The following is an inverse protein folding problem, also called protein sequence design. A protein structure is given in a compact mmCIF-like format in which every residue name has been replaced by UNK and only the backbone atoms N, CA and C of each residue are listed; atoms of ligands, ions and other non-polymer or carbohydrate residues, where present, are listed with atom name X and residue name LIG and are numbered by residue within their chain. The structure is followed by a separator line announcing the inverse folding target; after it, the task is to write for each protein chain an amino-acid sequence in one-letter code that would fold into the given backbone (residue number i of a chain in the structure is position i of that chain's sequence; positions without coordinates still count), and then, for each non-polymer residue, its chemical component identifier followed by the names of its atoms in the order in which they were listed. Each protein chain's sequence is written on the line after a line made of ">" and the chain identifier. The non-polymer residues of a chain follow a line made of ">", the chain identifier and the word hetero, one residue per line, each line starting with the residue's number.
data_IF_009771394956
#
_entry.id   IF_009771394956
#
_cell.length_a   1.000
_cell.length_b   1.000
_cell.length_c   1.000
_cell.angle_alpha   90.00
_cell.angle_beta   90.00
_cell.angle_gamma   90.00
#
_symmetry.space_group_name_H-M   'P 1'
#
loop_
_entity.id
_entity.type
_entity.pdbx_description
1 polymer ?
#
# COMPACT_ATOMS: atom_id res chain seq x y z
N UNK A 1 26.94 -15.37 -85.78
CA UNK A 1 28.42 -14.77 -85.55
C UNK A 1 28.00 -14.84 -84.08
N UNK A 2 28.81 -15.88 -83.49
CA UNK A 2 30.14 -16.82 -83.35
C UNK A 2 30.99 -15.39 -83.38
N UNK A 3 31.95 -15.43 -82.58
CA UNK A 3 32.48 -15.83 -81.29
C UNK A 3 33.41 -15.38 -80.59
N UNK A 4 33.33 -15.50 -78.89
CA UNK A 4 34.60 -15.89 -79.07
C UNK A 4 34.74 -15.94 -77.20
N UNK A 5 35.37 -16.18 -76.54
CA UNK A 5 36.15 -18.14 -76.22
C UNK A 5 36.39 -18.09 -74.86
N UNK A 6 36.54 -18.93 -74.35
CA UNK A 6 36.83 -19.56 -72.59
C UNK A 6 38.32 -19.75 -72.79
N UNK A 7 38.92 -19.01 -71.42
CA UNK A 7 40.16 -19.63 -70.91
C UNK A 7 40.21 -19.71 -69.58
N UNK A 8 40.21 -21.59 -69.29
CA UNK A 8 40.27 -21.84 -68.25
C UNK A 8 41.98 -21.30 -67.59
N UNK A 9 41.58 -21.67 -66.26
CA UNK A 9 42.84 -21.92 -65.21
C UNK A 9 42.83 -22.34 -63.87
N UNK A 10 43.09 -23.71 -63.68
CA UNK A 10 43.20 -24.68 -62.58
C UNK A 10 44.28 -24.44 -61.86
N UNK A 11 43.91 -24.00 -60.31
CA UNK A 11 45.04 -24.05 -59.22
C UNK A 11 44.12 -25.00 -58.32
N UNK A 12 45.06 -26.05 -58.20
CA UNK A 12 44.88 -27.16 -57.14
C UNK A 12 45.04 -27.14 -55.86
N UNK A 13 44.40 -27.37 -54.52
CA UNK A 13 44.77 -27.72 -53.04
C UNK A 13 45.12 -26.59 -52.29
N UNK A 14 44.83 -26.51 -50.65
CA UNK A 14 44.43 -27.89 -50.37
C UNK A 14 43.84 -28.37 -49.11
N UNK A 15 42.91 -29.22 -48.71
CA UNK A 15 42.46 -29.82 -47.89
C UNK A 15 43.18 -29.50 -46.47
N UNK A 16 42.91 -28.05 -45.31
CA UNK A 16 43.10 -28.79 -44.30
C UNK A 16 42.14 -28.25 -43.39
N UNK A 17 41.83 -29.59 -42.71
CA UNK A 17 40.46 -29.78 -41.66
C UNK A 17 42.21 -29.50 -40.37
N UNK A 18 41.12 -28.01 -40.36
CA UNK A 18 41.61 -27.84 -38.66
C UNK A 18 40.27 -27.91 -37.79
N UNK A 19 40.47 -28.89 -37.33
CA UNK A 19 38.85 -29.22 -36.26
C UNK A 19 39.60 -28.00 -34.94
N UNK A 20 38.78 -26.69 -35.30
CA UNK A 20 38.44 -26.02 -33.79
C UNK A 20 37.61 -26.07 -33.64
N UNK A 21 37.22 -26.79 -32.10
CA UNK A 21 36.00 -27.13 -31.64
C UNK A 21 35.40 -25.96 -31.58
N UNK A 22 33.56 -25.84 -32.43
CA UNK A 22 32.75 -25.39 -32.39
C UNK A 22 32.45 -24.59 -30.37
N UNK A 23 33.14 -24.13 -29.39
CA UNK A 23 32.36 -23.42 -28.56
C UNK A 23 31.70 -22.56 -28.70
N UNK A 24 30.08 -23.59 -29.42
CA UNK A 24 29.31 -22.35 -29.00
C UNK A 24 29.41 -21.69 -27.82
N UNK A 25 29.89 -20.49 -27.88
CA UNK A 25 29.74 -18.84 -26.70
C UNK A 25 28.75 -18.95 -26.20
N UNK A 26 27.47 -19.77 -25.32
CA UNK A 26 27.19 -18.98 -24.35
C UNK A 26 27.26 -17.91 -24.39
N UNK A 27 25.93 -16.82 -24.45
CA UNK A 27 26.23 -15.95 -23.97
C UNK A 27 26.28 -15.66 -22.44
N UNK A 28 27.47 -15.12 -21.98
CA UNK A 28 27.83 -14.98 -20.45
C UNK A 28 26.86 -14.60 -19.66
N UNK A 29 26.24 -14.87 -18.84
CA UNK A 29 25.19 -14.27 -17.73
C UNK A 29 26.42 -13.12 -17.48
N UNK A 30 25.83 -11.94 -17.67
CA UNK A 30 26.61 -10.90 -17.21
C UNK A 30 27.03 -9.44 -18.09
N UNK A 31 25.31 -8.91 -18.03
CA UNK A 31 24.73 -7.32 -18.11
C UNK A 31 23.20 -7.32 -18.00
N UNK A 32 22.68 -7.36 -17.36
CA UNK A 32 21.62 -6.97 -16.90
C UNK A 32 21.45 -5.61 -17.43
N UNK A 33 20.41 -5.38 -18.46
CA UNK A 33 19.95 -3.58 -18.67
C UNK A 33 20.23 -3.12 -17.62
N UNK A 34 20.50 -1.84 -17.87
CA UNK A 34 20.82 -0.98 -16.97
C UNK A 34 19.82 -0.37 -16.34
N UNK A 35 19.73 -0.66 -14.82
CA UNK A 35 18.16 -0.28 -14.43
C UNK A 35 17.80 1.14 -14.49
N UNK A 36 16.32 1.65 -14.80
CA UNK A 36 16.06 2.99 -14.86
C UNK A 36 17.01 3.27 -13.22
N UNK A 37 17.06 4.31 -13.80
CA UNK A 37 17.42 5.54 -12.55
C UNK A 37 15.92 6.17 -12.13
N UNK A 38 16.12 5.90 -10.59
CA UNK A 38 14.94 6.41 -9.75
C UNK A 38 14.46 7.37 -10.16
N UNK A 39 12.96 8.01 -10.03
CA UNK A 39 12.97 9.13 -10.50
C UNK A 39 12.94 10.23 -9.59
N UNK A 40 13.01 10.38 -8.32
CA UNK A 40 13.21 10.95 -6.92
C UNK A 40 14.24 10.65 -6.60
N UNK A 41 14.89 11.68 -6.02
CA UNK A 41 15.71 11.75 -4.44
C UNK A 41 15.31 11.34 -2.95
N UNK A 42 14.35 11.80 -2.27
CA UNK A 42 13.35 11.47 -1.99
C UNK A 42 11.75 12.05 -1.75
N UNK A 43 10.86 11.43 -1.47
CA UNK A 43 9.87 11.45 -1.21
C UNK A 43 8.81 11.50 -0.15
N UNK A 44 8.35 12.23 0.02
CA UNK A 44 6.66 12.54 0.94
C UNK A 44 5.48 11.96 0.96
N UNK A 45 4.97 11.57 -0.21
CA UNK A 45 3.80 11.25 -0.71
C UNK A 45 3.96 10.32 -1.52
N UNK A 46 4.25 9.15 -1.03
CA UNK A 46 4.77 7.50 -1.99
C UNK A 46 3.38 6.92 -1.63
N UNK A 47 3.30 6.19 -3.06
CA UNK A 47 2.00 5.70 -3.72
C UNK A 47 3.04 4.45 -4.24
N UNK A 48 2.53 2.87 -3.64
CA UNK A 48 2.96 1.88 -4.11
C UNK A 48 1.38 1.12 -5.01
N UNK A 49 1.29 0.54 -5.44
CA UNK A 49 0.59 -0.08 -6.62
C UNK A 49 0.17 -1.37 -6.08
N UNK A 50 -1.70 -1.35 -6.32
CA UNK A 50 -1.93 -2.41 -5.71
C UNK A 50 -1.83 -3.80 -6.37
N UNK A 51 -0.88 -3.56 -7.11
CA UNK A 51 0.19 -4.70 -8.45
C UNK A 51 0.61 -5.63 -7.37
N UNK A 52 0.59 -6.70 -6.94
CA UNK A 52 1.24 -7.57 -6.67
C UNK A 52 2.67 -8.12 -7.04
N UNK A 53 2.98 -7.30 -7.61
CA UNK A 53 4.25 -7.47 -8.55
C UNK A 53 5.19 -7.72 -7.74
N UNK A 54 6.90 -7.87 -8.22
CA UNK A 54 8.20 -8.40 -7.23
C UNK A 54 9.45 -7.91 -8.33
N UNK A 55 9.85 -6.89 -7.84
CA UNK A 55 9.71 -5.95 -6.82
C UNK A 55 8.17 -4.86 -7.06
N UNK A 56 8.18 -4.32 -6.13
CA UNK A 56 7.23 -3.57 -6.15
C UNK A 56 6.70 -2.14 -6.84
N UNK A 57 5.99 -2.01 -7.39
CA UNK A 57 6.01 -1.19 -8.22
C UNK A 57 5.74 0.63 -6.94
N UNK A 58 6.57 1.38 -7.64
CA UNK A 58 6.31 2.65 -6.30
C UNK A 58 6.16 4.12 -7.43
N UNK A 59 5.30 5.38 -6.76
CA UNK A 59 5.33 6.67 -7.50
C UNK A 59 5.35 7.30 -6.35
N UNK A 60 5.95 8.64 -6.72
CA UNK A 60 6.14 9.96 -5.89
C UNK A 60 4.87 10.79 -6.35
N UNK A 61 4.40 11.25 -5.64
CA UNK A 61 3.23 12.38 -5.57
C UNK A 61 3.43 13.53 -5.34
N UNK A 62 4.77 13.80 -4.69
CA UNK A 62 5.31 15.13 -4.18
C UNK A 62 5.27 16.39 -5.18
N UNK A 63 4.67 17.48 -4.72
CA UNK A 63 4.21 18.88 -5.43
C UNK A 63 5.92 19.62 -5.33
N UNK A 64 6.61 19.57 -6.67
CA UNK A 64 7.71 19.95 -6.93
C UNK A 64 7.70 21.08 -8.07
N UNK A 65 8.83 22.33 -8.14
CA UNK A 65 8.72 22.73 -9.11
C UNK A 65 9.46 22.59 -9.99
N UNK A 66 10.38 21.57 -9.97
CA UNK A 66 10.92 20.41 -11.79
C UNK A 66 11.34 19.12 -11.22
N UNK A 67 10.74 18.36 -11.98
CA UNK A 67 10.72 16.95 -12.04
C UNK A 67 12.40 16.67 -12.14
N UNK A 68 12.77 15.28 -11.70
CA UNK A 68 14.02 15.14 -11.80
C UNK A 68 13.75 14.54 -13.64
N UNK A 69 15.28 15.24 -13.90
CA UNK A 69 15.82 14.05 -15.14
C UNK A 69 15.55 13.28 -15.45
N UNK A 70 15.21 12.15 -14.29
CA UNK A 70 14.95 10.10 -14.40
C UNK A 70 13.34 10.36 -14.54
N UNK A 71 12.82 11.13 -14.69
CA UNK A 71 11.05 11.44 -14.53
C UNK A 71 10.58 11.70 -16.27
N UNK A 72 10.35 10.82 -16.61
CA UNK A 72 9.76 10.47 -18.12
C UNK A 72 8.29 11.56 -18.44
N UNK A 73 7.40 11.52 -17.62
CA UNK A 73 6.03 12.02 -17.29
C UNK A 73 5.95 12.78 -16.55
N UNK A 74 6.29 14.48 -16.45
CA UNK A 74 6.45 15.23 -15.49
C UNK A 74 4.89 15.87 -15.83
N UNK A 75 3.93 16.40 -15.08
CA UNK A 75 3.03 16.90 -15.35
C UNK A 75 2.64 18.06 -14.47
N UNK A 76 1.18 19.49 -14.91
CA UNK A 76 1.14 19.86 -13.59
C UNK A 76 0.08 18.90 -12.46
N UNK A 77 0.37 19.86 -11.48
CA UNK A 77 -0.02 19.18 -9.97
C UNK A 77 -1.64 19.55 -10.01
N UNK A 78 -2.55 18.24 -9.82
CA UNK A 78 -3.79 18.89 -9.92
C UNK A 78 -4.47 20.45 -9.28
N UNK A 79 -4.93 21.36 -9.58
CA UNK A 79 -4.98 22.67 -9.08
C UNK A 79 -5.45 22.88 -7.49
N UNK A 80 -4.88 23.12 -6.31
CA UNK A 80 -5.34 23.18 -5.40
C UNK A 80 -6.19 24.35 -5.30
N UNK A 81 -7.08 24.90 -6.00
CA UNK A 81 -7.74 25.90 -5.85
C UNK A 81 -6.86 27.83 -6.23
N UNK A 82 -7.99 27.96 -7.20
CA UNK A 82 -7.60 29.63 -7.30
C UNK A 82 -7.18 30.44 -6.88
N UNK A 83 -5.67 30.47 -6.88
CA UNK A 83 -4.68 31.86 -6.32
C UNK A 83 -4.43 32.61 -6.92
N UNK A 84 -4.85 33.93 -6.99
CA UNK A 84 -4.75 34.81 -7.97
C UNK A 84 -3.00 35.29 -8.32
N UNK A 85 -2.27 34.69 -6.95
CA UNK A 85 -0.85 35.63 -7.23
C UNK A 85 0.15 34.61 -8.20
N UNK A 86 0.60 34.86 -8.93
CA UNK A 86 1.27 33.62 -9.98
C UNK A 86 2.59 32.85 -9.31
N UNK A 87 2.35 31.97 -8.55
CA UNK A 87 2.60 30.94 -8.44
C UNK A 87 3.13 29.53 -9.54
N UNK A 88 4.22 29.14 -9.65
CA UNK A 88 4.70 28.75 -11.10
C UNK A 88 4.07 26.88 -10.55
N UNK A 89 3.57 26.77 -11.51
CA UNK A 89 2.72 25.14 -11.68
C UNK A 89 3.09 24.19 -10.63
N UNK A 90 2.92 23.83 -9.69
CA UNK A 90 3.78 22.62 -9.03
C UNK A 90 3.54 21.66 -10.18
N UNK A 91 4.68 20.46 -10.14
CA UNK A 91 4.53 19.87 -10.82
C UNK A 91 4.92 18.39 -10.15
N UNK A 92 4.31 17.13 -10.51
CA UNK A 92 4.01 15.80 -10.07
C UNK A 92 5.01 14.95 -10.86
N UNK A 93 5.24 13.69 -10.70
CA UNK A 93 6.12 12.96 -11.54
C UNK A 93 4.96 11.65 -11.27
N UNK A 94 4.76 10.80 -12.43
CA UNK A 94 3.29 9.99 -13.06
C UNK A 94 4.40 8.92 -12.58
N UNK A 95 5.73 8.75 -13.24
CA UNK A 95 6.31 7.51 -13.45
C UNK A 95 5.88 6.25 -11.89
N UNK A 96 6.15 5.22 -12.54
CA UNK A 96 5.84 3.92 -11.90
C UNK A 96 7.31 3.26 -12.05
N UNK A 97 7.95 3.06 -10.68
CA UNK A 97 9.22 2.64 -10.54
C UNK A 97 9.33 1.43 -9.63
N UNK A 98 10.01 0.03 -10.13
CA UNK A 98 9.75 -0.77 -9.69
C UNK A 98 11.23 -0.67 -8.74
N UNK A 99 11.28 -1.44 -7.48
CA UNK A 99 11.81 -1.36 -6.43
C UNK A 99 12.20 -1.54 -4.87
N UNK A 100 12.60 -2.50 -3.85
CA UNK A 100 12.63 -2.67 -2.96
C UNK A 100 11.89 -1.64 -1.78
N UNK A 101 13.29 -0.54 -2.12
CA UNK A 101 13.18 0.63 -1.22
C UNK A 101 12.91 2.12 -1.98
N UNK A 102 11.53 2.53 -1.99
CA UNK A 102 11.11 3.86 -2.34
C UNK A 102 11.89 5.04 -2.00
N UNK A 103 13.03 4.90 -0.90
CA UNK A 103 14.12 5.51 -0.62
C UNK A 103 13.38 6.92 0.51
N UNK A 104 13.99 7.18 1.09
CA UNK A 104 13.94 8.30 2.17
C UNK A 104 12.68 9.43 2.23
N UNK A 105 12.15 9.46 2.88
CA UNK A 105 12.00 11.00 3.52
C UNK A 105 12.03 12.54 3.05
N UNK A 106 11.32 13.80 2.07
CA UNK A 106 12.22 14.46 2.16
C UNK A 106 12.05 15.28 3.31
N UNK A 107 11.27 15.63 4.53
CA UNK A 107 11.05 15.67 5.79
C UNK A 107 11.85 14.85 6.97
N UNK A 108 12.83 15.21 7.63
CA UNK A 108 13.05 14.29 8.46
C UNK A 108 12.23 14.04 9.69
N UNK A 109 10.96 14.68 9.78
CA UNK A 109 10.27 14.43 11.31
C UNK A 109 9.68 13.09 10.71
N UNK A 110 9.67 12.45 9.25
CA UNK A 110 8.88 11.64 9.09
C UNK A 110 9.42 9.97 8.37
N UNK A 111 10.96 10.54 9.23
CA UNK A 111 11.48 8.99 9.09
C UNK A 111 10.72 7.70 8.93
N UNK A 112 11.14 6.85 8.40
CA UNK A 112 10.67 5.54 8.03
C UNK A 112 10.31 4.64 9.49
N UNK A 113 9.40 4.34 9.45
CA UNK A 113 9.44 4.00 11.24
C UNK A 113 10.76 2.77 11.15
N UNK A 114 11.28 2.75 12.27
CA UNK A 114 12.14 1.44 12.33
C UNK A 114 11.05 0.03 12.07
N UNK A 115 11.38 -1.00 12.19
CA UNK A 115 10.90 -2.38 12.61
C UNK A 115 9.36 -2.50 12.25
N UNK A 116 9.35 -1.91 10.43
CA UNK A 116 8.67 -1.97 9.70
C UNK A 116 8.03 -3.49 8.81
N UNK A 117 7.24 -4.14 9.07
CA UNK A 117 6.55 -5.49 8.45
C UNK A 117 5.58 -5.76 7.34
N UNK A 118 5.77 -6.51 6.56
CA UNK A 118 4.52 -6.69 5.57
C UNK A 118 3.57 -7.66 6.14
N UNK A 119 4.00 -8.36 7.03
CA UNK A 119 3.25 -9.52 7.85
C UNK A 119 2.65 -8.60 8.70
N UNK A 120 1.69 -8.46 9.66
CA UNK A 120 0.46 -8.16 10.44
C UNK A 120 1.18 -9.07 11.85
N UNK A 121 1.73 -8.17 12.62
CA UNK A 121 2.15 -8.40 13.97
C UNK A 121 1.48 -8.92 15.33
N UNK A 122 0.21 -8.50 14.90
CA UNK A 122 -0.96 -8.96 15.39
C UNK A 122 -2.86 -9.50 14.71
N UNK A 123 -3.46 -9.80 16.05
CA UNK A 123 -4.58 -10.63 14.73
C UNK A 123 -5.81 -9.95 14.69
N UNK A 124 -5.66 -8.66 15.90
CA UNK A 124 -6.99 -8.22 15.64
C UNK A 124 -6.53 -7.06 16.66
N UNK A 125 -6.72 -5.90 16.93
CA UNK A 125 -6.15 -4.64 17.49
C UNK A 125 -7.56 -3.36 17.79
N UNK A 126 -7.67 -3.00 18.88
CA UNK A 126 -8.76 -2.12 19.50
C UNK A 126 -8.21 -0.49 19.50
N UNK A 127 -6.87 -0.72 19.61
CA UNK A 127 -6.32 0.79 19.70
C UNK A 127 -5.40 0.63 18.58
N UNK A 128 -5.88 0.89 17.58
CA UNK A 128 -5.38 1.33 15.99
C UNK A 128 -4.69 2.32 15.65
N UNK A 129 -3.14 2.91 15.36
CA UNK A 129 -2.55 4.13 15.27
C UNK A 129 -2.10 4.03 13.85
N UNK A 130 -2.51 5.64 12.60
CA UNK A 130 -2.13 5.01 11.50
C UNK A 130 -0.88 6.05 12.14
N UNK A 131 0.66 5.71 11.40
CA UNK A 131 1.81 6.56 11.78
C UNK A 131 1.68 7.82 10.57
N UNK A 132 2.34 9.04 11.31
CA UNK A 132 2.25 10.39 10.28
C UNK A 132 2.69 10.21 9.07
N UNK A 133 3.93 9.54 7.97
CA UNK A 133 4.49 9.01 6.78
C UNK A 133 2.36 9.64 6.16
N UNK A 134 2.63 10.01 4.92
CA UNK A 134 1.07 10.16 4.19
C UNK A 134 1.60 8.88 3.10
N UNK A 135 2.19 7.78 3.24
CA UNK A 135 2.25 7.02 2.49
C UNK A 135 0.98 5.96 2.53
N UNK A 136 0.99 5.31 1.21
CA UNK A 136 0.08 4.55 0.65
C UNK A 136 0.75 3.03 0.00
N UNK A 137 0.07 2.00 0.57
CA UNK A 137 -0.26 1.96 1.62
C UNK A 137 0.00 2.35 2.86
N UNK A 138 -0.81 2.86 4.10
CA UNK A 138 -0.17 3.16 5.03
C UNK A 138 0.79 2.50 6.03
N UNK A 139 1.43 3.15 7.38
CA UNK A 139 2.24 2.83 8.08
C UNK A 139 0.94 2.70 9.35
N UNK A 140 1.21 1.34 10.16
CA UNK A 140 -0.23 1.20 11.25
C UNK A 140 0.86 0.96 12.57
N UNK A 141 0.55 1.24 13.60
CA UNK A 141 1.16 0.08 14.91
C UNK A 141 0.00 0.11 15.82
N UNK A 142 -0.24 -1.25 16.68
CA UNK A 142 -1.07 -1.36 17.49
C UNK A 142 -0.68 -0.77 19.09
N UNK A 143 -1.49 0.03 19.27
CA UNK A 143 -1.53 0.32 20.84
C UNK A 143 -2.57 -0.33 21.65
N UNK A 144 -2.45 -1.51 21.52
CA UNK A 144 -3.61 -2.13 22.56
C UNK A 144 -2.33 -2.57 23.40
N UNK A 145 -3.06 -2.58 25.36
CA UNK A 145 -2.05 -2.53 25.91
C UNK A 145 -2.31 -4.17 26.35
N UNK A 146 -1.02 -5.08 26.28
CA UNK A 146 -1.12 -6.55 26.43
C UNK A 146 -0.91 -6.49 28.05
N UNK A 147 -1.18 -8.04 28.34
CA UNK A 147 -1.09 -8.89 29.62
C UNK A 147 0.22 -8.33 29.92
N UNK A 148 0.48 -7.49 31.15
CA UNK A 148 1.86 -7.23 31.89
C UNK A 148 2.97 -8.59 31.92
N UNK A 149 3.92 -8.34 31.19
CA UNK A 149 5.03 -9.19 30.86
C UNK A 149 4.43 -9.93 29.74
N UNK A 150 3.96 -10.15 28.64
CA UNK A 150 3.87 -11.10 28.05
C UNK A 150 3.68 -10.14 26.42
N UNK A 151 4.66 -9.68 25.23
CA UNK A 151 4.48 -9.36 24.34
C UNK A 151 3.78 -10.23 22.93
N UNK A 152 3.10 -10.12 22.62
CA UNK A 152 2.56 -11.27 20.98
C UNK A 152 3.87 -11.92 20.31
N UNK A 153 3.68 -12.98 20.46
CA UNK A 153 4.30 -14.19 19.79
C UNK A 153 4.76 -13.84 18.37
N UNK A 154 4.09 -12.63 17.92
CA UNK A 154 4.42 -12.39 16.15
C UNK A 154 4.96 -10.82 16.89
N UNK A 155 4.91 -10.22 17.09
CA UNK A 155 5.66 -8.72 17.40
C UNK A 155 7.14 -9.25 18.30
N UNK A 156 8.01 -8.78 17.61
CA UNK A 156 9.35 -8.59 17.78
C UNK A 156 10.19 -7.86 18.89
N UNK A 157 9.75 -6.61 19.34
CA UNK A 157 9.67 -5.81 20.06
C UNK A 157 8.38 -5.19 20.96
N UNK A 158 8.47 -4.94 22.06
CA UNK A 158 7.54 -4.57 22.97
C UNK A 158 8.42 -3.13 23.61
N UNK A 159 7.70 -2.26 23.52
CA UNK A 159 7.56 -1.05 24.83
C UNK A 159 6.43 -1.17 25.81
N UNK A 160 7.03 -0.18 26.89
CA UNK A 160 6.04 0.13 27.67
C UNK A 160 4.89 1.03 27.50
N UNK A 161 3.76 0.94 27.80
CA UNK A 161 2.82 2.05 27.27
C UNK A 161 3.16 3.43 28.24
N UNK A 162 2.68 4.64 27.54
CA UNK A 162 2.72 5.85 27.70
C UNK A 162 2.18 5.77 29.09
N UNK A 163 2.34 6.17 30.18
CA UNK A 163 1.70 6.29 31.49
C UNK A 163 2.66 5.90 33.05
N UNK A 164 2.00 5.57 34.14
CA UNK A 164 2.61 5.10 35.60
C UNK A 164 3.22 4.13 35.24
N UNK A 165 4.55 3.97 35.71
CA UNK A 165 5.48 2.85 35.66
C UNK A 165 5.48 1.94 37.04
N UNK A 166 5.53 0.76 36.60
CA UNK A 166 5.08 -0.24 35.38
C UNK A 166 4.10 0.01 35.00
N UNK A 167 4.27 0.42 33.28
CA UNK A 167 2.94 0.25 32.86
C UNK A 167 2.66 -0.48 31.96
N UNK A 168 1.78 -0.99 31.28
CA UNK A 168 1.60 -2.42 30.38
C UNK A 168 2.12 -2.51 28.99
N UNK A 169 2.73 -3.27 28.30
CA UNK A 169 3.13 -3.37 27.24
C UNK A 169 2.63 -3.89 26.28
N UNK A 170 3.57 -2.66 25.32
CA UNK A 170 2.58 -2.24 23.86
C UNK A 170 3.20 -2.93 22.73
N UNK A 171 3.37 -3.47 21.72
CA UNK A 171 3.59 -3.88 20.46
C UNK A 171 4.44 -2.77 19.69
N UNK A 172 5.65 -2.28 19.08
CA UNK A 172 6.55 -1.93 18.95
C UNK A 172 6.42 -1.89 17.28
N UNK A 173 6.53 -3.05 16.83
CA UNK A 173 6.36 -3.56 15.52
C UNK A 173 5.59 -2.45 14.83
N UNK A 174 5.41 -2.13 13.54
CA UNK A 174 4.71 -1.61 12.43
C UNK A 174 4.74 -2.26 11.42
N UNK A 175 3.00 -2.21 10.84
CA UNK A 175 2.90 -3.16 9.85
C UNK A 175 2.62 -2.02 8.82
N UNK A 176 3.02 -2.39 7.59
CA UNK A 176 2.68 -1.71 6.48
C UNK A 176 1.90 -2.09 5.10
N UNK A 177 0.60 -1.72 4.87
CA UNK A 177 -0.55 -2.47 4.58
C UNK A 177 -1.50 -1.63 4.53
N UNK A 178 -2.53 -2.09 3.57
CA UNK A 178 -3.87 -1.02 2.88
C UNK A 178 -4.79 -1.32 4.41
N UNK A 179 -4.93 -2.44 5.15
CA UNK A 179 -5.82 -2.99 6.12
C UNK A 179 -5.05 -3.34 7.49
N UNK A 180 -5.42 -2.67 8.23
CA UNK A 180 -4.63 -2.80 9.41
C UNK A 180 -4.85 -4.19 10.69
N UNK A 181 -6.38 -4.49 9.84
CA UNK A 181 -7.15 -5.84 10.89
C UNK A 181 -8.35 -5.38 10.78
N UNK A 182 -8.97 -6.76 11.92
CA UNK A 182 -9.82 -6.18 12.51
C UNK A 182 -9.80 -6.14 14.18
N UNK A 183 -10.83 -5.79 14.51
CA UNK A 183 -10.93 -4.95 15.92
C UNK A 183 -10.83 -6.25 16.80
N UNK A 184 -10.17 -6.25 17.61
CA UNK A 184 -10.51 -7.41 18.58
C UNK A 184 -11.97 -7.39 19.33
N UNK A 185 -12.99 -6.39 19.47
CA UNK A 185 -13.98 -6.18 20.26
C UNK A 185 -14.91 -5.99 18.28
N UNK A 186 -16.09 -7.09 19.06
CA UNK A 186 -16.99 -6.93 17.64
C UNK A 186 -17.74 -5.86 17.73
N UNK A 187 -18.07 -5.49 16.54
CA UNK A 187 -19.19 -4.36 16.04
C UNK A 187 -20.45 -4.87 16.54
N UNK A 188 -20.95 -3.50 16.87
CA UNK A 188 -22.46 -3.48 17.40
C UNK A 188 -23.34 -4.02 16.55
N UNK A 189 -23.53 -3.73 15.43
CA UNK A 189 -24.67 -4.18 14.35
C UNK A 189 -24.07 -5.37 13.01
N UNK A 190 -22.82 -6.27 14.11
CA UNK A 190 -22.09 -7.45 13.56
C UNK A 190 -21.83 -7.62 12.02
N UNK A 191 -21.80 -8.16 11.33
CA UNK A 191 -20.85 -8.70 10.24
C UNK A 191 -21.14 -7.46 9.39
N UNK A 192 -22.01 -6.96 9.37
CA UNK A 192 -22.19 -5.87 7.68
C UNK A 192 -23.10 -5.00 8.48
N UNK A 193 -23.03 -3.67 7.50
CA UNK A 193 -24.10 -2.82 7.22
C UNK A 193 -24.15 -1.98 6.27
N UNK A 194 -25.74 -1.68 5.92
CA UNK A 194 -26.11 -1.22 4.61
C UNK A 194 -25.78 0.44 4.62
N UNK A 195 -26.44 1.23 5.45
CA UNK A 195 -26.47 2.17 6.07
C UNK A 195 -25.95 3.00 6.79
N UNK A 196 -24.26 3.41 6.56
CA UNK A 196 -23.12 3.14 7.89
C UNK A 196 -23.22 4.93 7.59
N UNK A 197 -23.12 5.88 8.92
CA UNK A 197 -22.07 6.81 9.14
C UNK A 197 -20.98 6.95 9.08
N UNK A 198 -20.23 7.58 9.03
CA UNK A 198 -18.49 7.51 9.81
C UNK A 198 -18.14 9.30 9.71
N UNK A 199 -17.23 9.31 10.46
CA UNK A 199 -16.49 10.91 10.91
C UNK A 199 -15.09 10.37 9.93
N UNK A 200 -14.96 11.71 9.39
CA UNK A 200 -13.45 11.50 8.56
C UNK A 200 -12.02 11.81 9.53
N UNK A 201 -12.38 11.11 10.41
CA UNK A 201 -10.98 10.46 11.12
C UNK A 201 -10.52 9.42 10.48
N UNK A 202 -9.37 9.03 11.06
CA UNK A 202 -8.39 7.58 10.54
C UNK A 202 -8.00 7.06 11.91
N UNK A 203 -8.52 6.11 12.89
CA UNK A 203 -9.38 5.28 12.14
C UNK A 203 -11.29 5.94 12.38
N UNK A 204 -12.37 5.96 11.36
CA UNK A 204 -13.41 6.32 11.40
C UNK A 204 -14.35 5.73 13.16
N UNK A 205 -14.77 6.67 13.60
CA UNK A 205 -15.66 6.76 14.05
C UNK A 205 -17.31 6.04 13.33
N UNK A 206 -18.12 5.31 13.60
CA UNK A 206 -18.84 4.98 12.36
C UNK A 206 -20.00 4.67 13.29
N UNK A 207 -21.22 4.46 12.75
CA UNK A 207 -22.28 4.11 13.94
C UNK A 207 -23.05 3.15 12.22
N UNK A 208 -24.17 2.50 12.33
CA UNK A 208 -24.86 1.85 11.73
C UNK A 208 -26.18 2.47 11.71
N UNK A 209 -27.10 2.47 10.24
CA UNK A 209 -28.35 3.15 10.32
C UNK A 209 -29.68 1.93 10.10
N UNK A 210 -28.98 0.55 9.66
CA UNK A 210 -29.72 -0.71 9.59
C UNK A 210 -30.91 -0.43 10.41
N UNK A 211 -32.20 -1.18 9.56
CA UNK A 211 -33.26 -1.48 10.72
C UNK A 211 -33.13 -2.85 10.77
N UNK A 212 -32.99 -3.60 11.36
CA UNK A 212 -33.06 -5.12 11.72
C UNK A 212 -33.94 -5.81 12.84
N UNK A 213 -34.02 -6.77 12.54
CA UNK A 213 -35.15 -7.76 13.38
C UNK A 213 -34.91 -7.87 14.53
N UNK A 214 -33.52 -7.89 15.01
CA UNK A 214 -32.80 -8.15 16.21
C UNK A 214 -31.42 -7.03 16.38
N UNK A 215 -31.37 -6.59 16.86
CA UNK A 215 -29.76 -5.84 17.28
C UNK A 215 -28.95 -7.20 17.26
N UNK A 216 -27.49 -6.91 17.38
CA UNK A 216 -26.82 -8.13 17.60
C UNK A 216 -26.38 -8.06 19.17
N UNK A 217 -25.61 -9.36 19.61
CA UNK A 217 -25.60 -9.32 21.03
C UNK A 217 -24.18 -8.02 21.39
N UNK A 218 -23.46 -7.51 20.01
CA UNK A 218 -22.13 -6.65 20.62
C UNK A 218 -23.21 -5.13 20.92
N UNK A 219 -24.30 -4.87 20.55
CA UNK A 219 -25.33 -3.62 20.67
C UNK A 219 -25.51 -3.79 21.95
N UNK A 220 -25.04 -2.63 22.37
CA UNK A 220 -25.88 -1.85 23.66
C UNK A 220 -26.64 -0.57 23.79
N UNK A 221 -27.17 -0.22 22.70
CA UNK A 221 -28.34 0.24 22.85
C UNK A 221 -29.11 0.27 21.80
N UNK A 222 -29.89 -0.67 21.56
CA UNK A 222 -31.01 -1.31 20.53
C UNK A 222 -32.56 -0.47 20.68
N UNK A 223 -32.75 0.50 20.04
CA UNK A 223 -33.63 1.11 20.36
C UNK A 223 -35.09 0.56 18.63
N UNK A 224 -36.53 0.32 19.17
CA UNK A 224 -37.55 -0.08 18.71
C UNK A 224 -37.29 1.27 17.52
N UNK A 225 -38.05 1.17 16.22
CA UNK A 225 -38.21 2.29 15.13
C UNK A 225 -39.87 2.34 15.33
N UNK A 226 -40.16 3.85 16.38
CA UNK A 226 -41.15 4.30 16.45
C UNK A 226 -42.25 3.81 15.48
N UNK A 227 -41.86 4.47 14.48
CA UNK A 227 -42.37 4.04 12.87
C UNK A 227 -42.87 2.92 12.24
N UNK A 228 -42.08 2.16 12.68
CA UNK A 228 -42.56 0.49 11.96
C UNK A 228 -43.28 -0.12 11.98
N UNK A 229 -43.63 -0.81 10.20
CA UNK A 229 -44.57 -1.84 10.00
C UNK A 229 -44.35 -3.22 11.06
N UNK A 230 -45.27 -3.85 11.02
CA UNK A 230 -45.15 -5.40 12.05
C UNK A 230 -44.86 -6.03 10.82
N UNK A 231 -43.55 -6.51 10.47
CA UNK A 231 -43.03 -7.07 12.49
C UNK A 231 -42.12 -5.40 13.05
N UNK A 232 -41.97 -5.23 14.18
CA UNK A 232 -41.22 -4.02 14.72
C UNK A 232 -39.23 -4.41 14.29
N UNK A 233 -39.06 -3.28 14.24
CA UNK A 233 -37.51 -3.54 13.78
C UNK A 233 -37.13 -2.18 14.64
N UNK A 234 -35.60 -3.05 14.79
CA UNK A 234 -34.66 -1.90 15.64
C UNK A 234 -33.49 -1.68 14.97
N UNK A 235 -33.07 -0.28 15.72
CA UNK A 235 -31.74 0.07 15.10
C UNK A 235 -30.51 0.40 16.27
N UNK A 236 -29.93 -0.46 16.02
CA UNK A 236 -28.22 0.08 17.40
C UNK A 236 -28.03 1.23 17.50
N UNK A 237 -27.82 2.26 18.22
CA UNK A 237 -27.58 3.49 18.27
C UNK A 237 -25.90 3.68 18.89
N UNK A 238 -25.33 2.02 18.93
CA UNK A 238 -23.88 2.35 19.29
C UNK A 238 -22.65 3.21 18.28
N UNK A 239 -21.82 4.01 18.83
CA UNK A 239 -21.03 3.82 17.81
C UNK A 239 -19.77 2.86 17.98
N UNK A 240 -18.96 2.94 16.96
CA UNK A 240 -17.68 2.30 16.80
C UNK A 240 -16.47 2.56 15.96
N UNK A 241 -15.08 2.62 16.71
CA UNK A 241 -14.28 3.40 16.19
C UNK A 241 -13.62 2.08 15.41
N UNK A 242 -13.52 2.02 14.02
CA UNK A 242 -13.32 1.29 12.99
C UNK A 242 -13.78 1.17 11.84
N UNK A 243 -13.66 0.49 10.61
CA UNK A 243 -13.82 0.31 9.18
C UNK A 243 -15.52 -0.12 9.94
N UNK A 244 -16.59 0.09 9.30
CA UNK A 244 -17.83 -0.47 9.89
C UNK A 244 -18.49 -1.62 9.32
N UNK A 245 -17.28 -2.30 8.19
CA UNK A 245 -17.59 -3.50 7.77
C UNK A 245 -17.82 -3.73 6.46
N UNK A 246 -18.56 -4.63 5.39
CA UNK A 246 -18.66 -4.93 4.06
C UNK A 246 -20.21 -4.32 3.96
N UNK A 247 -21.12 -3.92 2.88
CA UNK A 247 -22.30 -3.81 2.72
C UNK A 247 -23.06 -5.21 2.93
N UNK A 248 -23.98 -5.95 3.76
CA UNK A 248 -24.86 -6.68 3.68
C UNK A 248 -25.82 -6.69 2.26
N UNK A 249 -26.00 -5.98 2.05
CA UNK A 249 -26.90 -6.00 0.56
C UNK A 249 -25.78 -5.98 -0.71
N UNK A 250 -25.36 -6.95 -1.14
CA UNK A 250 -23.99 -6.56 -2.62
C UNK A 250 -24.66 -5.98 -3.56
N UNK A 251 -23.95 -4.90 -4.24
CA UNK A 251 -24.64 -3.91 -5.04
C UNK A 251 -24.47 -4.74 -6.42
N UNK A 252 -25.67 -5.23 -6.74
CA UNK A 252 -26.26 -5.74 -7.70
C UNK A 252 -26.00 -4.14 -9.05
N UNK A 253 -24.73 -4.82 -9.94
CA UNK A 253 -25.05 -3.95 -10.76
C UNK A 253 -25.76 -4.33 -12.08
N UNK A 254 -26.73 -3.81 -12.44
CA UNK A 254 -27.46 -3.41 -14.22
C UNK A 254 -26.93 -2.83 -14.14
#
# INVERSE_FOLDING_TARGET
>A
MSNNSVATSTILLFLLAAAHGDTIRLPSEGDAPPQPAKPWDCCDDIEMSPLKIFPPLYRCNDEVKQCSAACKECVAAPAAGDSPCGGGAALVCRDWYSTEDPGKPCTPEREWPERTTKKRPWKCCDNIRRLPPRIHPPFWRCDDELKPGQCFAACKACREAPGPFPGPLICDDVYWGADPGPFCTPRPWGDCCDNTTCTKSIPPICSCGDKVAACDGACKDCQPVASSSEPPRFVCKDQFTGQPGPKCTPCTQN
#
